data_IF_550869229347
#
_entry.id   IF_550869229347
#
_cell.length_a   1.000
_cell.length_b   1.000
_cell.length_c   1.000
_cell.angle_alpha   90.00
_cell.angle_beta   90.00
_cell.angle_gamma   90.00
#
_symmetry.space_group_name_H-M   'P 1'
#
loop_
_entity.id
_entity.type
_entity.pdbx_description
1 polymer ?
#
# COMPACT_ATOMS: atom_id res chain seq x y z
N UNK A 1 -18.95 -17.65 16.46
CA UNK A 1 -18.49 -18.15 16.01
C UNK A 1 -16.91 -17.10 15.90
N UNK A 2 -16.01 -17.19 16.30
CA UNK A 2 -14.72 -16.55 16.62
C UNK A 2 -13.86 -16.05 15.75
N UNK A 3 -14.10 -14.96 15.01
CA UNK A 3 -13.79 -14.20 13.79
C UNK A 3 -11.89 -14.15 13.86
N UNK A 4 -11.03 -15.23 13.87
CA UNK A 4 -9.73 -15.27 14.08
C UNK A 4 -9.19 -13.77 13.22
N UNK A 5 -8.96 -12.47 13.80
CA UNK A 5 -8.36 -11.47 13.41
C UNK A 5 -7.65 -11.73 13.23
N UNK A 6 -6.50 -12.62 11.61
CA UNK A 6 -5.30 -12.58 11.58
C UNK A 6 -4.80 -11.03 10.84
N UNK A 7 -3.93 -10.68 11.90
CA UNK A 7 -3.39 -9.18 11.88
C UNK A 7 -2.16 -9.92 10.98
N UNK A 8 -2.36 -9.61 9.57
CA UNK A 8 -1.53 -10.09 8.81
C UNK A 8 -0.28 -9.18 8.40
N UNK A 9 -0.23 -8.24 9.19
CA UNK A 9 0.83 -7.57 8.95
C UNK A 9 1.62 -7.29 10.57
N UNK A 10 1.84 -8.58 11.28
CA UNK A 10 2.49 -8.77 12.52
C UNK A 10 3.90 -9.13 12.06
N UNK A 11 4.69 -9.30 11.48
CA UNK A 11 6.08 -9.48 11.52
C UNK A 11 6.51 -8.86 10.13
N UNK A 12 8.05 -8.44 10.64
CA UNK A 12 9.11 -7.79 9.86
C UNK A 12 9.07 -8.46 8.03
N UNK A 13 8.90 -9.95 8.17
CA UNK A 13 8.71 -10.41 6.66
C UNK A 13 7.26 -10.06 6.16
N UNK A 14 6.32 -10.37 6.55
CA UNK A 14 4.99 -9.67 5.76
C UNK A 14 5.05 -8.30 5.47
N UNK A 15 5.25 -7.27 6.40
CA UNK A 15 5.92 -6.11 5.97
C UNK A 15 7.05 -6.01 4.70
N UNK A 16 7.47 -6.49 5.03
CA UNK A 16 8.61 -6.62 3.56
C UNK A 16 8.05 -7.04 2.43
N UNK A 17 7.37 -8.14 2.54
CA UNK A 17 6.70 -8.79 1.45
C UNK A 17 5.63 -7.50 0.49
N UNK A 18 4.82 -7.29 1.76
CA UNK A 18 4.40 -6.32 1.06
C UNK A 18 4.45 -4.79 0.39
N UNK A 19 5.71 -4.60 1.32
CA UNK A 19 6.07 -3.57 0.23
C UNK A 19 7.04 -3.90 -1.05
N UNK A 20 7.55 -5.26 -1.05
CA UNK A 20 7.97 -5.84 -2.41
C UNK A 20 6.70 -5.49 -3.73
N UNK A 21 5.44 -6.18 -2.56
CA UNK A 21 4.74 -6.16 -3.93
C UNK A 21 4.19 -4.67 -4.64
N UNK A 22 4.28 -3.77 -3.46
CA UNK A 22 3.69 -2.22 -3.86
C UNK A 22 4.50 -1.72 -4.84
N UNK A 23 5.73 -1.95 -4.55
CA UNK A 23 6.92 -1.46 -5.20
C UNK A 23 7.39 -2.30 -6.77
N UNK A 24 6.73 -3.35 -6.72
CA UNK A 24 6.75 -4.29 -7.99
C UNK A 24 5.23 -3.65 -9.25
N UNK A 25 4.75 -2.56 -8.43
CA UNK A 25 2.75 -1.99 -8.99
C UNK A 25 3.84 -0.21 -9.62
N UNK A 26 4.61 0.01 -8.70
CA UNK A 26 5.64 1.00 -8.88
C UNK A 26 6.35 0.78 -10.26
N UNK A 27 7.51 0.00 -10.14
CA UNK A 27 7.93 -0.25 -11.78
C UNK A 27 7.58 -0.49 -12.55
N UNK A 28 5.89 -0.88 -12.77
CA UNK A 28 5.52 -1.47 -13.79
C UNK A 28 4.79 -0.36 -14.38
N UNK A 29 4.70 -0.24 -15.43
CA UNK A 29 4.03 1.20 -16.69
C UNK A 29 2.97 1.23 -16.49
N UNK A 30 2.23 0.01 -16.58
CA UNK A 30 1.03 -0.74 -16.88
C UNK A 30 0.18 -0.23 -15.78
N UNK A 31 0.44 0.27 -14.86
CA UNK A 31 -0.18 0.88 -13.88
C UNK A 31 0.33 2.23 -12.82
N UNK A 32 -0.50 2.93 -12.74
CA UNK A 32 -0.75 4.55 -12.33
C UNK A 32 -0.13 4.76 -10.33
N UNK A 33 0.51 4.37 -10.51
CA UNK A 33 0.99 4.67 -9.17
C UNK A 33 1.88 6.34 -8.62
N UNK A 34 1.11 7.21 -9.29
CA UNK A 34 1.63 8.73 -8.81
C UNK A 34 1.76 8.71 -7.11
N UNK A 35 2.53 9.55 -6.84
CA UNK A 35 2.73 10.05 -5.32
C UNK A 35 1.48 10.91 -4.93
N UNK A 36 1.03 11.02 -3.96
CA UNK A 36 -0.46 11.71 -3.49
C UNK A 36 0.00 12.81 -2.60
N UNK A 37 -0.45 14.37 -3.01
CA UNK A 37 -0.18 14.88 -2.18
C UNK A 37 -1.03 14.78 -0.11
N UNK A 38 0.06 15.41 0.32
CA UNK A 38 -0.11 15.18 1.70
C UNK A 38 -0.03 16.63 2.51
N UNK A 39 -1.26 17.11 3.41
CA UNK A 39 -0.86 18.55 4.19
C UNK A 39 0.00 18.57 5.41
N UNK A 40 0.40 17.47 5.74
CA UNK A 40 1.33 17.33 6.88
C UNK A 40 2.87 17.20 5.90
N UNK A 41 3.76 18.23 6.12
CA UNK A 41 4.72 18.92 5.87
C UNK A 41 5.81 18.27 6.14
N UNK A 42 5.15 17.76 7.85
CA UNK A 42 6.57 17.60 8.70
C UNK A 42 7.00 16.05 8.38
N UNK A 43 6.49 15.26 7.20
CA UNK A 43 7.46 13.89 7.05
C UNK A 43 7.97 13.95 5.54
N UNK A 44 7.37 15.32 4.63
CA UNK A 44 7.87 14.81 2.92
C UNK A 44 7.69 16.47 2.67
N UNK A 45 8.97 16.87 2.29
CA UNK A 45 9.12 18.13 2.07
C UNK A 45 8.48 18.48 1.16
N UNK A 46 7.53 17.50 -0.16
CA UNK A 46 7.49 18.32 -0.88
C UNK A 46 5.87 18.16 -1.11
N UNK A 47 5.74 18.27 -0.45
CA UNK A 47 3.74 17.23 0.90
C UNK A 47 3.42 16.24 -0.73
N UNK A 48 4.70 15.06 -0.75
CA UNK A 48 4.13 14.71 -1.40
C UNK A 48 4.37 13.14 -0.58
N UNK A 49 3.20 12.21 -0.52
CA UNK A 49 4.21 10.70 0.13
C UNK A 49 3.48 9.36 -1.21
N UNK A 50 5.03 9.49 -1.19
CA UNK A 50 5.15 7.85 -2.35
C UNK A 50 4.13 6.57 -2.18
N UNK A 51 3.62 6.38 -2.91
CA UNK A 51 2.95 5.43 -3.53
C UNK A 51 3.07 3.50 -2.45
N UNK A 52 4.44 3.33 -2.20
CA UNK A 52 4.16 2.19 -1.26
C UNK A 52 4.68 2.90 -0.16
N UNK A 53 4.73 4.08 0.67
CA UNK A 53 4.53 4.55 2.13
C UNK A 53 3.13 5.05 2.15
N UNK A 54 2.48 5.34 1.14
CA UNK A 54 0.93 5.57 1.70
C UNK A 54 0.25 4.08 1.75
N UNK A 55 0.34 3.40 0.91
CA UNK A 55 -0.14 1.84 0.98
C UNK A 55 0.04 1.34 2.24
N UNK A 56 1.45 1.25 2.49
CA UNK A 56 1.96 0.48 3.76
C UNK A 56 1.77 1.23 5.01
N UNK A 57 1.45 2.24 5.05
CA UNK A 57 1.33 3.12 6.42
C UNK A 57 -0.58 2.95 6.55
N UNK A 58 -1.33 3.01 5.54
CA UNK A 58 -2.69 2.42 5.37
C UNK A 58 -3.09 1.74 6.00
N UNK A 59 -2.04 0.41 5.77
CA UNK A 59 -2.26 -1.13 6.30
C UNK A 59 -1.82 -1.17 7.50
N UNK A 60 -0.51 -0.33 8.03
CA UNK A 60 -0.18 -0.54 9.31
C UNK A 60 -1.12 0.30 10.39
N UNK A 61 -1.82 1.53 9.73
CA UNK A 61 -3.13 1.84 10.67
C UNK A 61 -4.20 1.00 10.56
N UNK A 62 -4.54 0.27 9.54
CA UNK A 62 -5.87 -0.92 9.44
C UNK A 62 -5.81 -2.24 9.51
N UNK A 63 -5.11 -2.47 10.52
CA UNK A 63 -5.04 -3.93 11.03
C UNK A 63 -5.69 -4.94 10.12
N UNK A 64 -7.31 -4.32 10.42
CA UNK A 64 -8.11 -5.15 9.90
C UNK A 64 -8.50 -4.93 8.22
N UNK A 65 -7.84 -4.67 7.72
CA UNK A 65 -7.34 -4.72 6.57
C UNK A 65 -6.67 -6.10 6.01
N UNK A 66 -7.44 -6.62 4.95
CA UNK A 66 -6.49 -8.30 4.11
C UNK A 66 -5.11 -6.95 2.89
N UNK A 67 -4.12 -7.64 3.85
CA UNK A 67 -3.28 -6.68 2.65
C UNK A 67 -3.36 -7.35 1.45
N UNK A 68 -3.06 -9.11 1.35
CA UNK A 68 -3.66 -9.46 -0.28
C UNK A 68 -4.34 -8.95 -1.03
N UNK A 69 -5.56 -9.16 -0.35
CA UNK A 69 -6.93 -8.21 -0.86
C UNK A 69 -6.93 -6.74 -1.63
N UNK A 70 -6.11 -6.09 -1.00
CA UNK A 70 -5.60 -4.38 -0.53
C UNK A 70 -4.93 -4.40 -1.96
N UNK A 71 -3.74 -5.13 -1.96
CA UNK A 71 -2.78 -5.13 -3.30
C UNK A 71 -3.66 -5.67 -4.32
N UNK A 72 -4.28 -6.59 -4.45
CA UNK A 72 -5.27 -6.88 -5.65
C UNK A 72 -6.29 -5.92 -6.18
N UNK A 73 -6.71 -5.04 -5.30
CA UNK A 73 -7.79 -4.04 -5.65
C UNK A 73 -6.90 -3.25 -5.69
N UNK A 74 -5.92 -2.61 -5.61
CA UNK A 74 -4.64 -1.80 -5.96
C UNK A 74 -4.33 -2.05 -7.29
N UNK A 75 -3.88 -3.29 -7.74
CA UNK A 75 -3.74 -3.82 -8.86
C UNK A 75 -4.84 -3.37 -10.16
N UNK A 76 -6.13 -3.73 -9.64
CA UNK A 76 -7.43 -2.98 -10.68
C UNK A 76 -7.74 -1.59 -11.05
N UNK A 77 -7.52 -0.85 -9.75
CA UNK A 77 -7.94 0.57 -9.90
C UNK A 77 -6.75 1.18 -10.53
N UNK A 78 -5.26 0.79 -10.21
CA UNK A 78 -4.30 1.89 -10.80
C UNK A 78 -4.44 1.12 -12.61
N UNK A 79 -4.74 0.13 -12.76
CA UNK A 79 -4.02 -0.25 -14.43
C UNK A 79 -4.82 0.58 -15.18
N UNK A 80 -3.87 0.87 -15.92
CA UNK A 80 -4.25 1.98 -17.32
C UNK A 80 -4.69 1.07 -18.23
N UNK A 81 -5.72 1.08 -19.12
CA UNK A 81 -6.59 0.93 -19.68
C UNK A 81 -6.37 1.37 -20.71
N UNK A 82 -5.19 0.39 -21.82
CA UNK A 82 -5.12 1.41 -23.11
C UNK A 82 -6.13 0.67 -24.04
#
# INVERSE_FOLDING_TARGET
MPTITRKFLATPEQVTAVRQALQELVDDSGYNTEPSYIASADIYTDHLIPFVEKHLAYLMSHPKVNPEQHISNLRMMTKIRT
#
